data_IF_715658061121
#
_entry.id   IF_715658061121
#
_cell.length_a   1.000
_cell.length_b   1.000
_cell.length_c   1.000
_cell.angle_alpha   90.00
_cell.angle_beta   90.00
_cell.angle_gamma   90.00
#
_symmetry.space_group_name_H-M   'P 1'
#
loop_
_entity.id
_entity.type
_entity.pdbx_description
1 polymer ?
#
# COMPACT_ATOMS: atom_id res chain seq x y z
N UNK A 1 0.57 53.86 20.01
CA UNK A 1 -0.47 53.96 18.90
C UNK A 1 -0.36 52.23 18.27
N UNK A 2 -0.66 51.55 18.78
CA UNK A 2 -1.04 50.10 18.28
C UNK A 2 -2.32 49.62 17.54
N UNK A 3 -2.05 49.54 16.14
CA UNK A 3 -2.66 49.09 15.18
C UNK A 3 -3.24 48.01 15.68
N UNK A 4 -4.40 47.65 15.79
CA UNK A 4 -5.32 46.30 15.65
C UNK A 4 -5.78 45.77 14.47
N UNK A 5 -4.97 44.69 13.44
CA UNK A 5 -5.27 44.09 12.13
C UNK A 5 -6.21 43.09 12.85
N UNK A 6 -7.75 43.17 12.39
CA UNK A 6 -8.83 42.27 12.58
C UNK A 6 -8.78 41.62 11.24
N UNK A 7 -8.09 40.01 11.33
CA UNK A 7 -8.38 39.48 10.19
C UNK A 7 -9.20 38.94 9.66
N UNK A 8 -9.82 39.74 8.98
CA UNK A 8 -11.48 38.65 8.22
C UNK A 8 -11.53 37.55 7.87
N UNK A 9 -11.66 36.43 8.45
CA UNK A 9 -11.22 34.50 8.03
C UNK A 9 -12.87 34.72 6.74
N UNK A 10 -12.28 35.11 5.42
CA UNK A 10 -12.87 34.39 4.24
C UNK A 10 -13.37 32.61 4.41
N UNK A 11 -14.39 32.40 4.68
CA UNK A 11 -15.22 31.45 4.54
C UNK A 11 -14.95 30.84 2.95
N UNK A 12 -14.17 29.75 2.98
CA UNK A 12 -13.85 29.26 1.68
C UNK A 12 -15.15 27.87 1.20
N UNK A 13 -15.98 28.71 0.38
CA UNK A 13 -17.08 28.02 -0.01
C UNK A 13 -16.73 27.41 -1.50
N UNK A 14 -16.29 25.69 -0.87
CA UNK A 14 -16.19 24.94 -2.46
C UNK A 14 -17.53 25.13 -3.27
N UNK A 15 -17.03 25.39 -4.33
CA UNK A 15 -17.64 25.42 -5.30
C UNK A 15 -17.37 23.96 -6.37
N UNK A 16 -18.44 22.96 -5.54
CA UNK A 16 -18.36 21.59 -6.72
C UNK A 16 -18.90 21.80 -7.53
N UNK A 17 -18.74 22.03 -8.99
CA UNK A 17 -19.54 22.13 -10.05
C UNK A 17 -20.52 21.08 -9.95
N UNK A 18 -22.07 21.02 -10.38
CA UNK A 18 -22.61 20.35 -9.97
C UNK A 18 -22.99 18.96 -10.62
N UNK A 19 -21.90 19.23 -12.01
CA UNK A 19 -21.93 17.87 -13.16
C UNK A 19 -21.01 16.93 -12.82
N UNK A 20 -20.12 17.09 -11.54
CA UNK A 20 -19.33 16.02 -11.26
C UNK A 20 -19.73 15.05 -9.56
N UNK A 21 -20.51 15.69 -9.14
CA UNK A 21 -20.77 15.09 -7.82
C UNK A 21 -20.35 13.09 -7.87
N UNK A 22 -19.80 13.19 -6.94
CA UNK A 22 -19.38 11.45 -6.82
C UNK A 22 -20.43 10.56 -6.43
N UNK A 23 -21.28 8.80 -7.89
CA UNK A 23 -21.94 8.51 -7.65
C UNK A 23 -22.31 8.04 -6.39
N UNK A 24 -21.46 8.11 -5.21
CA UNK A 24 -21.92 7.51 -3.61
C UNK A 24 -22.74 8.83 -3.23
N UNK A 25 -22.23 10.02 -3.35
CA UNK A 25 -23.17 11.58 -3.31
C UNK A 25 -24.50 11.46 -3.46
N UNK A 26 -24.57 10.96 -5.02
CA UNK A 26 -25.78 11.07 -5.43
C UNK A 26 -26.89 9.76 -4.95
N UNK A 27 -26.40 8.85 -5.04
CA UNK A 27 -27.41 7.39 -4.05
C UNK A 27 -27.98 7.91 -3.03
N UNK A 28 -26.56 8.54 -1.77
CA UNK A 28 -27.00 9.10 -0.76
C UNK A 28 -28.30 10.58 -0.94
N UNK A 29 -28.32 11.30 -2.02
CA UNK A 29 -29.07 11.86 -2.09
C UNK A 29 -30.63 11.28 -2.51
N UNK A 30 -30.38 10.46 -3.23
CA UNK A 30 -32.02 10.03 -3.47
C UNK A 30 -32.37 8.90 -2.68
N UNK A 31 -31.78 8.45 -1.90
CA UNK A 31 -31.89 7.57 -0.53
C UNK A 31 -32.67 8.57 0.25
N UNK A 32 -32.28 9.93 0.69
CA UNK A 32 -32.60 10.52 1.49
C UNK A 32 -34.12 11.43 0.94
N UNK A 33 -33.54 11.92 -0.19
CA UNK A 33 -35.13 12.30 -1.41
C UNK A 33 -36.38 11.62 -0.83
N UNK A 34 -35.94 9.82 -1.02
CA UNK A 34 -37.31 8.58 -0.98
C UNK A 34 -37.54 8.53 0.39
N UNK A 35 -36.51 8.96 1.29
CA UNK A 35 -37.32 8.52 2.19
C UNK A 35 -38.03 9.85 3.18
N UNK A 36 -37.39 11.51 2.29
CA UNK A 36 -38.40 12.26 2.85
C UNK A 36 -40.32 11.84 2.24
N UNK A 37 -40.17 11.08 1.35
CA UNK A 37 -41.49 10.99 0.43
C UNK A 37 -42.47 10.06 1.55
N UNK A 38 -41.59 8.59 1.47
CA UNK A 38 -41.45 7.29 2.39
C UNK A 38 -42.46 7.48 3.62
N UNK A 39 -41.65 8.60 4.40
CA UNK A 39 -41.90 8.87 5.66
C UNK A 39 -43.44 9.64 5.69
N UNK A 40 -44.33 8.39 6.33
CA UNK A 40 -45.89 9.14 6.84
C UNK A 40 -45.91 10.26 7.91
N UNK A 41 -44.82 10.46 8.28
CA UNK A 41 -44.86 11.63 9.11
C UNK A 41 -44.85 13.01 8.68
N UNK A 42 -43.80 13.01 7.56
CA UNK A 42 -43.13 14.34 6.35
C UNK A 42 -43.96 14.39 5.96
N UNK A 43 -45.03 13.57 5.22
CA UNK A 43 -45.47 13.53 4.01
C UNK A 43 -46.94 14.22 4.73
N UNK A 44 -47.20 14.16 5.71
CA UNK A 44 -48.51 15.06 6.32
C UNK A 44 -48.25 16.40 6.47
N UNK A 45 -47.37 16.93 6.52
CA UNK A 45 -46.98 18.21 6.64
C UNK A 45 -46.00 19.06 5.72
N UNK A 46 -46.26 18.43 4.71
CA UNK A 46 -45.79 18.85 3.51
C UNK A 46 -46.56 19.35 2.83
N UNK A 47 -46.35 20.36 1.94
CA UNK A 47 -47.26 21.06 1.14
C UNK A 47 -46.90 20.26 -0.68
N UNK A 48 -48.23 20.12 -0.92
CA UNK A 48 -48.26 19.52 -2.72
C UNK A 48 -47.53 19.74 -3.13
N UNK A 49 -47.08 20.65 -3.46
CA UNK A 49 -45.85 21.75 -3.74
C UNK A 49 -44.74 21.28 -3.95
N UNK A 50 -44.49 21.23 -2.85
CA UNK A 50 -42.96 20.37 -2.50
C UNK A 50 -42.93 18.89 -2.34
N UNK A 51 -43.53 18.45 -2.86
CA UNK A 51 -43.73 16.49 -2.80
C UNK A 51 -43.62 16.84 -3.97
N UNK A 52 -44.31 17.62 -5.05
CA UNK A 52 -43.50 17.33 -6.41
C UNK A 52 -42.30 17.64 -7.33
N UNK A 53 -42.12 19.02 -6.53
CA UNK A 53 -40.73 19.56 -6.48
C UNK A 53 -40.04 18.23 -6.47
N UNK A 54 -40.15 17.69 -5.19
CA UNK A 54 -38.98 16.28 -4.79
C UNK A 54 -39.03 15.57 -5.68
N UNK A 55 -40.11 15.06 -5.81
CA UNK A 55 -40.51 14.00 -6.97
C UNK A 55 -39.26 14.30 -8.27
N UNK A 56 -39.86 15.33 -9.20
CA UNK A 56 -38.71 15.93 -9.96
C UNK A 56 -37.49 16.05 -9.76
N UNK A 57 -36.70 16.63 -8.28
CA UNK A 57 -35.39 16.23 -7.71
C UNK A 57 -35.21 14.60 -7.95
N UNK A 58 -36.00 13.69 -7.43
CA UNK A 58 -35.79 12.39 -7.42
C UNK A 58 -35.56 11.70 -9.36
N UNK A 59 -36.29 12.25 -9.82
CA UNK A 59 -36.09 11.82 -11.35
C UNK A 59 -34.37 12.53 -11.77
N UNK A 60 -34.23 13.88 -11.75
CA UNK A 60 -32.82 13.90 -11.83
C UNK A 60 -31.94 13.24 -11.27
N UNK A 61 -32.00 13.01 -10.49
CA UNK A 61 -30.41 12.07 -9.81
C UNK A 61 -30.66 10.89 -10.29
N UNK A 62 -31.63 10.27 -10.60
CA UNK A 62 -32.11 8.88 -10.99
C UNK A 62 -31.38 9.38 -12.55
N UNK A 63 -31.38 10.09 -13.49
CA UNK A 63 -30.90 10.46 -14.75
C UNK A 63 -29.25 10.63 -14.27
N UNK A 64 -29.25 11.20 -13.30
CA UNK A 64 -27.54 11.45 -13.02
C UNK A 64 -26.76 10.38 -12.67
N UNK A 65 -27.43 9.58 -12.12
CA UNK A 65 -26.81 8.16 -11.75
C UNK A 65 -26.80 6.93 -13.38
N UNK A 66 -28.09 7.22 -14.10
CA UNK A 66 -27.97 6.42 -15.09
C UNK A 66 -26.67 7.14 -16.52
N UNK A 67 -26.97 8.25 -16.54
CA UNK A 67 -26.05 9.16 -17.30
C UNK A 67 -24.65 9.25 -16.74
N UNK A 68 -24.17 8.10 -15.44
CA UNK A 68 -22.94 8.11 -14.95
C UNK A 68 -22.55 5.99 -15.21
N UNK A 69 -23.37 5.93 -16.04
CA UNK A 69 -23.03 4.41 -16.46
C UNK A 69 -23.62 3.70 -15.74
N UNK A 70 -23.06 2.11 -15.82
CA UNK A 70 -23.75 0.55 -15.28
C UNK A 70 -22.86 0.81 -13.51
N UNK A 71 -22.78 0.68 -12.43
CA UNK A 71 -21.75 0.93 -11.24
C UNK A 71 -21.36 -0.75 -11.82
N UNK A 72 -20.06 -0.37 -11.88
CA UNK A 72 -18.68 -1.35 -11.83
C UNK A 72 -18.73 -1.86 -10.60
N UNK A 73 -19.66 -3.07 -10.10
CA UNK A 73 -19.40 -3.86 -9.08
C UNK A 73 -17.98 -4.22 -8.52
N UNK A 74 -17.81 -3.95 -7.42
CA UNK A 74 -16.65 -3.79 -6.76
C UNK A 74 -15.96 -5.65 -7.17
N UNK A 75 -16.67 -6.63 -7.74
CA UNK A 75 -16.20 -7.91 -8.39
C UNK A 75 -15.95 -7.39 -9.68
N UNK A 76 -16.62 -6.72 -10.33
CA UNK A 76 -16.36 -6.56 -12.05
C UNK A 76 -15.38 -4.88 -11.92
N UNK A 77 -14.89 -4.32 -10.98
CA UNK A 77 -13.26 -3.73 -10.27
C UNK A 77 -12.30 -4.94 -10.48
N UNK A 78 -12.76 -5.80 -9.68
CA UNK A 78 -12.01 -7.18 -9.42
C UNK A 78 -11.51 -7.95 -10.78
N UNK A 79 -12.20 -8.09 -11.95
CA UNK A 79 -12.16 -8.74 -13.00
C UNK A 79 -11.72 -8.10 -13.80
N UNK A 80 -12.27 -6.56 -13.80
CA UNK A 80 -11.06 -5.97 -15.42
C UNK A 80 -9.62 -5.61 -14.60
N UNK A 81 -9.44 -6.03 -13.45
CA UNK A 81 -8.05 -6.32 -12.93
C UNK A 81 -7.50 -7.35 -13.05
N UNK A 82 -6.62 -7.48 -13.65
CA UNK A 82 -5.32 -8.59 -12.93
C UNK A 82 -4.92 -8.49 -11.59
N UNK A 83 -5.75 -7.42 -10.90
CA UNK A 83 -5.12 -6.24 -9.33
C UNK A 83 -5.67 -7.53 -8.49
N UNK A 84 -6.51 -8.36 -8.21
CA UNK A 84 -6.86 -9.17 -7.39
C UNK A 84 -5.97 -9.88 -6.03
N UNK A 85 -5.17 -10.83 -7.08
CA UNK A 85 -3.69 -11.45 -6.93
C UNK A 85 -2.37 -10.51 -6.57
N UNK A 86 -2.76 -9.37 -7.62
CA UNK A 86 -1.26 -8.09 -6.97
C UNK A 86 -1.76 -7.35 -6.08
N UNK A 87 -2.11 -7.27 -5.80
CA UNK A 87 -3.06 -6.25 -4.34
C UNK A 87 -1.93 -6.94 -3.27
N UNK A 88 -2.11 -8.06 -2.91
CA UNK A 88 -2.00 -9.03 -2.13
C UNK A 88 -0.56 -9.25 -2.17
N UNK A 89 0.37 -9.69 -3.48
CA UNK A 89 1.56 -9.83 -3.81
C UNK A 89 2.29 -8.46 -3.64
N UNK A 90 1.50 -6.99 -3.65
CA UNK A 90 2.38 -6.45 -4.00
C UNK A 90 2.99 -5.66 -2.55
N UNK A 91 2.17 -6.22 -1.86
CA UNK A 91 2.64 -5.55 -0.29
C UNK A 91 3.91 -6.67 -0.30
N UNK A 92 3.87 -7.63 -0.46
CA UNK A 92 4.69 -8.92 -0.35
C UNK A 92 6.09 -8.47 -0.93
N UNK A 93 6.00 -8.22 -2.42
CA UNK A 93 7.16 -7.86 -3.02
C UNK A 93 7.65 -6.30 -1.97
N UNK A 94 6.47 -5.38 -2.25
CA UNK A 94 7.54 -4.04 -1.18
C UNK A 94 8.04 -4.78 0.04
N UNK A 95 7.66 -5.31 0.95
CA UNK A 95 8.85 -5.88 1.93
C UNK A 95 9.62 -6.86 1.63
N UNK A 96 9.39 -7.11 0.90
CA UNK A 96 11.37 -8.29 -0.20
C UNK A 96 11.89 -7.23 -0.44
N UNK A 97 11.49 -6.41 -1.33
CA UNK A 97 12.16 -5.67 -1.89
C UNK A 97 12.90 -4.86 -1.34
N UNK A 98 12.60 -4.21 0.39
CA UNK A 98 13.17 -3.62 1.09
C UNK A 98 14.15 -4.35 1.97
N UNK A 99 13.93 -5.63 1.87
CA UNK A 99 14.45 -6.55 2.60
C UNK A 99 15.88 -7.08 1.80
N UNK A 100 15.93 -7.30 0.49
CA UNK A 100 17.08 -6.99 -0.45
C UNK A 100 17.97 -5.64 -0.47
N UNK A 101 17.20 -4.95 -0.70
CA UNK A 101 17.69 -3.68 -0.38
C UNK A 101 18.46 -3.33 0.78
N UNK A 102 18.03 -3.80 2.17
CA UNK A 102 18.70 -3.85 3.41
C UNK A 102 20.05 -4.75 3.35
N UNK A 103 19.74 -6.03 2.41
CA UNK A 103 20.85 -7.00 2.53
C UNK A 103 22.18 -6.58 1.39
N UNK A 104 22.06 -6.00 0.40
CA UNK A 104 22.64 -5.55 -0.39
C UNK A 104 23.42 -4.20 0.10
N UNK A 105 22.96 -3.47 1.00
CA UNK A 105 23.72 -2.35 1.61
C UNK A 105 24.39 -2.61 2.75
N UNK A 106 23.65 -3.71 3.49
CA UNK A 106 24.65 -4.43 4.40
C UNK A 106 25.56 -5.28 4.19
N UNK A 107 25.59 -5.88 2.84
CA UNK A 107 26.72 -6.32 2.41
C UNK A 107 27.63 -6.03 1.97
N UNK A 108 27.72 -4.56 1.11
CA UNK A 108 28.69 -3.35 1.19
C UNK A 108 29.82 -3.02 1.97
N UNK A 109 28.66 -2.81 3.51
CA UNK A 109 29.69 -2.23 4.15
C UNK A 109 30.04 -3.53 4.84
N UNK A 110 29.55 -4.35 4.78
CA UNK A 110 31.01 -5.57 5.46
C UNK A 110 32.08 -5.99 4.93
N UNK A 111 31.66 -6.07 3.38
CA UNK A 111 32.55 -6.65 2.60
C UNK A 111 33.08 -5.72 1.54
N UNK A 112 33.99 -4.48 1.82
CA UNK A 112 34.31 -2.91 0.92
C UNK A 112 34.77 -3.60 -0.07
N UNK A 113 35.68 -4.64 0.12
CA UNK A 113 36.77 -5.64 -0.85
C UNK A 113 35.62 -6.68 -1.84
N UNK A 114 34.45 -6.53 -2.02
CA UNK A 114 33.70 -7.51 -2.93
C UNK A 114 33.82 -7.27 -4.48
N UNK A 115 34.12 -6.66 -5.05
CA UNK A 115 34.76 -6.56 -6.14
C UNK A 115 36.02 -7.31 -6.82
N UNK A 116 36.85 -6.96 -5.54
CA UNK A 116 38.25 -7.76 -5.88
C UNK A 116 38.15 -9.09 -4.89
N UNK A 117 37.56 -10.02 -4.42
CA UNK A 117 37.41 -11.12 -3.99
C UNK A 117 35.91 -11.90 -4.89
N UNK A 118 36.32 -13.25 -5.58
CA UNK A 118 35.34 -13.97 -6.50
C UNK A 118 34.50 -14.46 -5.87
N UNK A 119 34.37 -14.54 -4.42
CA UNK A 119 33.31 -15.53 -3.48
C UNK A 119 32.33 -14.12 -2.97
N UNK A 120 33.22 -13.15 -2.94
CA UNK A 120 31.56 -11.62 -2.39
C UNK A 120 31.20 -11.06 -3.58
N UNK A 121 31.76 -11.25 -4.60
CA UNK A 121 31.58 -10.72 -5.94
C UNK A 121 30.40 -11.85 -6.34
N UNK A 122 30.50 -12.83 -6.23
CA UNK A 122 29.36 -14.24 -6.62
C UNK A 122 28.00 -13.61 -5.68
N UNK A 123 28.48 -13.70 -4.38
CA UNK A 123 27.22 -13.62 -3.30
C UNK A 123 26.50 -11.94 -3.87
N UNK A 124 27.74 -10.60 -3.89
CA UNK A 124 26.66 -9.84 -4.69
C UNK A 124 25.80 -10.14 -5.52
N UNK A 125 26.39 -10.56 -6.64
CA UNK A 125 25.54 -10.84 -7.44
C UNK A 125 24.23 -11.38 -7.21
N UNK A 126 24.43 -12.62 -6.43
CA UNK A 126 23.12 -13.42 -5.95
C UNK A 126 22.06 -12.10 -5.22
N UNK A 127 22.79 -11.57 -4.40
CA UNK A 127 21.71 -10.74 -3.77
C UNK A 127 21.20 -9.61 -4.87
N UNK A 128 21.96 -9.13 -6.38
CA UNK A 128 20.87 -8.35 -6.99
C UNK A 128 20.37 -8.94 -7.97
N UNK A 129 20.48 -10.09 -7.82
CA UNK A 129 19.24 -11.72 -8.89
C UNK A 129 18.19 -11.13 -8.21
N UNK A 130 18.29 -11.49 -6.35
CA UNK A 130 17.32 -11.40 -5.76
C UNK A 130 16.11 -10.09 -6.08
N UNK A 131 17.00 -8.87 -5.82
CA UNK A 131 16.41 -7.61 -6.52
C UNK A 131 15.95 -7.59 -7.83
N UNK A 132 16.34 -8.16 -8.77
CA UNK A 132 15.65 -8.33 -9.71
C UNK A 132 14.80 -9.07 -9.92
N UNK A 133 14.72 -10.45 -9.45
CA UNK A 133 13.59 -11.07 -9.16
C UNK A 133 12.22 -10.23 -9.12
N UNK A 134 12.54 -9.71 -7.80
CA UNK A 134 11.56 -8.83 -7.24
C UNK A 134 10.79 -8.19 -8.15
N UNK A 135 11.68 -7.30 -8.95
CA UNK A 135 11.08 -6.05 -9.55
C UNK A 135 10.38 -6.75 -10.90
N UNK A 136 11.32 -7.86 -11.40
CA UNK A 136 10.77 -7.86 -13.06
C UNK A 136 10.19 -9.61 -12.91
N UNK A 137 9.02 -10.03 -11.66
CA UNK A 137 8.35 -11.39 -11.78
C UNK A 137 7.15 -10.90 -12.67
N UNK A 138 6.72 -11.96 -13.19
CA UNK A 138 5.63 -11.71 -13.91
C UNK A 138 4.79 -11.45 -13.91
N UNK A 139 4.00 -10.43 -14.76
CA UNK A 139 2.58 -10.29 -14.36
C UNK A 139 1.44 -10.69 -14.50
N UNK A 140 0.49 -11.05 -13.72
CA UNK A 140 -0.54 -12.21 -14.10
C UNK A 140 -0.29 -13.32 -13.15
N UNK A 141 0.78 -13.39 -12.58
CA UNK A 141 1.08 -14.66 -11.67
C UNK A 141 1.40 -14.67 -10.39
N UNK A 142 0.85 -15.34 -9.70
CA UNK A 142 0.71 -15.42 -8.08
C UNK A 142 2.47 -15.69 -7.79
N UNK A 143 2.95 -14.52 -7.01
CA UNK A 143 4.30 -14.11 -6.36
C UNK A 143 5.04 -15.12 -5.44
N UNK A 144 5.96 -15.65 -5.47
CA UNK A 144 6.29 -16.58 -5.06
C UNK A 144 8.04 -15.69 -4.09
N UNK A 145 7.73 -15.83 -2.92
CA UNK A 145 8.52 -15.44 -1.92
C UNK A 145 10.16 -15.89 -1.96
N UNK A 146 11.11 -15.15 -2.08
CA UNK A 146 12.44 -14.99 -2.04
C UNK A 146 12.69 -15.48 -0.25
N UNK A 147 12.13 -14.64 0.19
CA UNK A 147 12.32 -14.65 1.41
C UNK A 147 11.01 -15.44 2.67
N UNK A 148 10.83 -16.12 2.14
CA UNK A 148 9.89 -16.77 3.32
C UNK A 148 10.09 -17.13 4.69
N UNK A 149 8.98 -17.18 5.91
CA UNK A 149 9.74 -17.68 6.90
C UNK A 149 9.83 -19.25 7.27
N UNK A 150 9.05 -20.06 6.27
CA UNK A 150 9.10 -21.69 6.53
C UNK A 150 9.98 -21.57 4.92
N UNK A 151 10.62 -22.67 4.89
CA UNK A 151 11.12 -23.59 3.44
C UNK A 151 9.89 -23.42 2.62
N UNK A 152 10.02 -23.58 1.71
CA UNK A 152 8.97 -23.98 0.72
C UNK A 152 8.60 -25.59 0.33
N UNK A 153 7.43 -25.51 0.46
CA UNK A 153 7.59 -27.62 0.22
C UNK A 153 6.95 -27.81 -0.69
N UNK A 154 6.16 -27.04 -1.80
CA UNK A 154 5.81 -26.97 -2.80
C UNK A 154 6.74 -27.05 -3.96
N UNK A 155 7.19 -28.39 -4.58
CA UNK A 155 8.29 -28.64 -5.65
C UNK A 155 7.80 -27.94 -7.33
N UNK A 156 6.58 -27.37 -7.36
CA UNK A 156 5.82 -26.69 -8.51
C UNK A 156 6.23 -25.13 -7.98
N UNK A 157 6.35 -24.50 -6.78
CA UNK A 157 6.44 -23.22 -6.65
C UNK A 157 8.17 -23.33 -6.68
N UNK A 158 8.75 -24.22 -6.73
CA UNK A 158 10.19 -24.30 -6.43
C UNK A 158 11.00 -24.06 -8.01
N UNK A 159 9.89 -24.54 -8.85
CA UNK A 159 10.48 -25.15 -10.71
C UNK A 159 10.58 -23.87 -10.61
N UNK A 160 9.10 -23.31 -10.86
CA UNK A 160 8.95 -22.03 -11.33
C UNK A 160 9.41 -20.85 -10.95
N UNK A 161 10.05 -20.83 -9.67
CA UNK A 161 10.87 -20.01 -9.06
C UNK A 161 12.60 -20.19 -9.82
N UNK A 162 12.76 -21.14 -9.86
CA UNK A 162 14.46 -21.23 -10.84
C UNK A 162 13.53 -20.79 -12.06
N UNK A 163 12.82 -21.46 -12.33
CA UNK A 163 12.73 -21.02 -14.08
C UNK A 163 12.77 -18.93 -14.22
N UNK A 164 11.94 -18.47 -13.05
CA UNK A 164 11.68 -17.31 -13.84
C UNK A 164 13.58 -16.68 -13.48
N UNK A 165 14.19 -17.04 -11.98
CA UNK A 165 15.82 -16.87 -11.82
C UNK A 165 16.21 -17.08 -12.63
N UNK A 166 16.21 -17.78 -13.70
CA UNK A 166 17.44 -18.52 -14.32
C UNK A 166 16.90 -17.32 -15.92
N UNK A 167 15.29 -16.99 -16.01
CA UNK A 167 15.00 -16.27 -17.20
C UNK A 167 16.13 -14.66 -17.05
N UNK A 168 15.66 -14.40 -15.57
CA UNK A 168 16.59 -13.16 -15.14
C UNK A 168 18.08 -13.38 -15.55
N UNK A 169 18.82 -14.13 -15.04
CA UNK A 169 19.74 -14.10 -15.21
C UNK A 169 20.47 -14.03 -16.48
N UNK A 170 19.67 -14.92 -17.43
CA UNK A 170 20.28 -14.80 -18.97
C UNK A 170 19.72 -13.14 -19.40
N UNK A 171 18.64 -12.49 -18.97
CA UNK A 171 18.44 -11.20 -19.51
C UNK A 171 19.14 -10.19 -18.60
N UNK A 172 19.74 -10.42 -17.66
CA UNK A 172 20.96 -9.50 -17.40
C UNK A 172 21.70 -9.88 -17.91
N UNK A 173 22.33 -10.80 -18.23
CA UNK A 173 23.89 -11.14 -19.09
C UNK A 173 23.84 -10.67 -20.31
N UNK A 174 22.41 -10.86 -21.06
CA UNK A 174 22.35 -10.13 -22.70
C UNK A 174 22.31 -8.67 -23.00
N UNK A 175 21.83 -7.83 -21.57
CA UNK A 175 22.28 -6.64 -21.36
C UNK A 175 20.75 -5.93 -20.90
N UNK A 176 19.57 -7.06 -21.57
CA UNK A 176 18.39 -6.61 -21.56
C UNK A 176 17.75 -5.93 -20.34
N UNK A 177 18.28 -6.52 -18.91
CA UNK A 177 18.15 -5.97 -17.58
C UNK A 177 19.48 -5.26 -17.41
N UNK A 178 19.31 -3.74 -16.63
CA UNK A 178 20.23 -3.01 -16.33
C UNK A 178 20.32 -3.64 -14.49
N UNK A 179 22.06 -3.68 -13.96
CA UNK A 179 22.64 -3.62 -12.96
C UNK A 179 21.78 -2.70 -11.89
N UNK A 180 20.87 -2.95 -11.09
CA UNK A 180 20.59 -2.39 -9.80
C UNK A 180 21.55 -1.10 -9.08
N UNK A 181 21.92 -0.03 -10.25
CA UNK A 181 22.24 1.05 -9.60
C UNK A 181 21.90 1.35 -7.43
N UNK A 182 23.22 1.19 -7.11
CA UNK A 182 22.92 1.13 -5.62
C UNK A 182 22.05 2.45 -4.57
N UNK A 183 21.39 3.20 -5.47
CA UNK A 183 20.01 3.87 -5.23
C UNK A 183 18.89 3.26 -4.58
N UNK A 184 18.92 3.28 -3.53
CA UNK A 184 17.83 2.49 -2.74
C UNK A 184 16.44 3.14 -3.07
N UNK A 185 16.50 4.39 -3.32
CA UNK A 185 15.29 5.53 -3.49
C UNK A 185 14.75 5.61 -5.28
N UNK A 186 16.03 5.25 -6.21
CA UNK A 186 15.26 5.80 -7.75
C UNK A 186 13.92 4.71 -8.35
N UNK A 187 13.44 4.01 -7.78
CA UNK A 187 12.32 3.16 -8.18
C UNK A 187 11.18 2.84 -7.21
N UNK A 188 10.55 3.93 -6.59
CA UNK A 188 9.14 4.44 -6.44
C UNK A 188 8.39 5.13 -6.91
N UNK A 189 8.96 5.15 -8.18
CA UNK A 189 8.32 6.44 -9.50
C UNK A 189 7.98 5.67 -11.11
N UNK A 190 7.70 4.89 -10.92
CA UNK A 190 6.96 3.92 -12.23
C UNK A 190 5.75 3.93 -11.78
N UNK A 191 4.68 4.75 -11.93
CA UNK A 191 3.33 4.45 -11.90
C UNK A 191 2.84 4.97 -10.52
N UNK A 192 3.36 5.77 -10.24
CA UNK A 192 2.36 6.87 -9.35
C UNK A 192 1.02 7.01 -9.96
N UNK A 193 0.01 7.20 -9.75
CA UNK A 193 -1.24 7.80 -11.13
C UNK A 193 -0.81 9.41 -10.27
N UNK A 194 -0.85 10.20 -11.36
CA UNK A 194 -0.76 11.35 -10.94
C UNK A 194 -1.41 12.42 -9.84
N UNK A 195 -0.77 12.51 -9.13
CA UNK A 195 -1.08 12.97 -7.57
C UNK A 195 -1.31 14.36 -7.77
N UNK A 196 -2.63 14.48 -7.93
CA UNK A 196 -3.17 15.76 -7.64
C UNK A 196 -3.27 16.46 -6.35
N UNK A 197 -2.34 17.74 -6.95
CA UNK A 197 -1.57 18.55 -5.64
C UNK A 197 -2.62 18.89 -4.70
N UNK A 198 -3.29 18.00 -3.97
CA UNK A 198 -4.21 18.28 -2.81
C UNK A 198 -3.44 18.48 -1.39
N UNK A 199 -2.90 19.88 -1.02
CA UNK A 199 -1.94 19.58 0.46
C UNK A 199 -3.55 19.25 1.04
N UNK A 200 -3.11 18.33 1.73
CA UNK A 200 -3.79 17.64 3.12
C UNK A 200 -3.61 18.89 4.16
N UNK A 201 -4.24 19.67 5.20
CA UNK A 201 -3.66 20.16 6.12
C UNK A 201 -4.27 19.36 7.50
N UNK A 202 -3.17 19.64 8.08
CA UNK A 202 -2.84 19.12 9.57
C UNK A 202 -4.19 18.93 10.44
N UNK A 203 -4.69 17.63 10.50
CA UNK A 203 -5.79 17.57 11.93
C UNK A 203 -4.86 17.89 12.82
N UNK A 204 -5.38 19.21 13.29
CA UNK A 204 -4.77 20.23 14.12
C UNK A 204 -6.04 19.66 14.89
N UNK A 205 -6.08 18.88 16.01
CA UNK A 205 -6.86 18.73 16.94
C UNK A 205 -6.00 18.20 18.24
N UNK A 206 -6.17 19.38 18.97
CA UNK A 206 -5.32 19.45 20.19
C UNK A 206 -6.56 18.77 21.56
N UNK A 207 -6.70 17.74 22.14
CA UNK A 207 -5.43 18.17 23.66
C UNK A 207 -6.07 18.55 24.98
N UNK A 208 -5.75 17.74 26.03
CA UNK A 208 -6.68 18.51 27.56
C UNK A 208 -7.39 16.90 27.84
N UNK A 209 -7.19 16.37 28.74
CA UNK A 209 -6.06 15.90 29.79
C UNK A 209 -5.78 14.59 30.29
N UNK A 210 -4.62 14.20 29.95
CA UNK A 210 -3.78 14.05 31.45
C UNK A 210 -4.34 13.16 32.73
N UNK A 211 -3.43 12.59 32.65
CA UNK A 211 -3.18 11.65 34.50
C UNK A 211 -1.93 10.57 33.98
N UNK A 212 -1.03 10.60 34.59
CA UNK A 212 0.17 9.98 34.57
C UNK A 212 -0.43 9.06 36.05
N UNK A 213 0.94 7.56 35.80
CA UNK A 213 1.08 7.12 36.84
C UNK A 213 2.55 5.97 36.55
N UNK A 214 3.33 6.37 37.17
CA UNK A 214 4.84 6.15 37.14
C UNK A 214 5.44 5.21 37.73
N UNK A 215 5.76 4.09 37.14
CA UNK A 215 6.90 3.26 37.97
C UNK A 215 7.37 1.85 37.22
N UNK A 216 8.50 1.55 37.02
CA UNK A 216 9.74 1.50 37.95
C UNK A 216 9.50 0.51 38.93
N UNK A 217 10.04 -0.69 39.07
CA UNK A 217 11.67 -1.43 38.24
C UNK A 217 11.76 -2.33 39.09
N UNK A 218 12.83 -3.19 38.66
CA UNK A 218 13.99 -4.40 39.52
C UNK A 218 14.13 -5.74 38.29
N UNK A 219 14.99 -5.63 37.87
CA UNK A 219 16.23 -6.72 37.44
C UNK A 219 15.68 -8.03 38.55
N UNK A 220 16.32 -9.16 38.25
CA UNK A 220 17.33 -9.70 38.89
C UNK A 220 18.20 -11.17 37.84
N UNK A 221 19.11 -10.87 37.57
CA UNK A 221 20.34 -11.46 36.96
C UNK A 221 19.82 -12.94 37.65
N UNK A 222 20.54 -13.64 37.49
CA UNK A 222 21.52 -15.07 37.99
C UNK A 222 22.48 -16.17 36.86
N UNK A 223 23.74 -15.47 36.59
CA UNK A 223 24.11 -17.05 35.61
C UNK A 223 24.22 -18.35 36.49
N UNK A 224 24.30 -19.28 36.22
CA UNK A 224 25.52 -20.46 36.45
C UNK A 224 25.96 -20.87 35.36
N UNK A 225 27.11 -21.55 35.29
CA UNK A 225 28.06 -21.70 34.62
C UNK A 225 28.37 -23.64 34.42
N UNK A 226 29.38 -24.07 33.45
CA UNK A 226 29.84 -24.94 33.45
C UNK A 226 29.16 -26.24 33.31
N UNK A 227 29.99 -27.07 32.73
CA UNK A 227 31.07 -27.96 32.53
C UNK A 227 31.06 -28.64 31.12
N UNK A 228 32.40 -28.31 30.26
CA UNK A 228 33.18 -29.49 29.34
C UNK A 228 33.51 -30.28 29.16
N UNK A 229 34.03 -31.22 28.58
CA UNK A 229 34.65 -32.09 27.96
C UNK A 229 35.10 -32.93 28.31
N UNK A 230 35.54 -34.40 27.02
CA UNK A 230 36.20 -35.75 27.37
C UNK A 230 35.54 -37.19 27.32
N UNK A 231 35.61 -37.96 26.33
CA UNK A 231 36.36 -38.75 25.74
C UNK A 231 35.29 -39.54 24.73
N UNK A 232 36.38 -39.74 23.79
CA UNK A 232 37.63 -40.55 22.95
C UNK A 232 37.58 -42.09 23.69
N UNK A 233 37.27 -42.55 22.42
CA UNK A 233 37.80 -43.84 22.16
C UNK A 233 38.65 -45.06 22.82
N UNK A 234 38.47 -46.65 22.80
CA UNK A 234 39.37 -47.81 23.13
C UNK A 234 38.24 -48.17 23.80
N UNK A 235 37.34 -49.44 22.92
CA UNK A 235 38.09 -50.77 22.62
C UNK A 235 37.02 -51.67 22.05
#
# INVERSE_FOLDING_TARGET
MKATTEGSKKKFERKVAPSKAPRRLLKKKLRDLERLIKNKNSLKDLPEEVVQETEKKIADVKNQIEALGPERSAAAQASTSEDGSSKKSKGLKFTELRRAGRRISAFKKQHPNYETSEEESKAMEDLELDLLYIKHFPKGEEYISIYPESPLEDEAQIKTQTEIRERIAKARTSGELKRPSGSSEDNVAEEAPKAVTGKHPASNWSDESDESDESDDEEEEEEDTKHEAKKQKSE
#
